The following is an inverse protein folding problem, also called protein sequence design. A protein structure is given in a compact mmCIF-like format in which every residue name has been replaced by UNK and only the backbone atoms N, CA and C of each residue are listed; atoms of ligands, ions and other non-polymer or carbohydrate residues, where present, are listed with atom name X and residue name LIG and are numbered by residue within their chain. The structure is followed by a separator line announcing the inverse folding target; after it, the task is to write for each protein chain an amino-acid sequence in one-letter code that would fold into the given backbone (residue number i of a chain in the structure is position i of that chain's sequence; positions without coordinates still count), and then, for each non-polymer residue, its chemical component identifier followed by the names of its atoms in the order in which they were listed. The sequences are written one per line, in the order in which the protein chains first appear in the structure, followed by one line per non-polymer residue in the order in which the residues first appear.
data_IF_058025070439
#
_entry.id   IF_058025070439
#
_cell.length_a   1.000
_cell.length_b   1.000
_cell.length_c   1.000
_cell.angle_alpha   90.00
_cell.angle_beta   90.00
_cell.angle_gamma   90.00
#
_symmetry.space_group_name_H-M   'P 1'
#
loop_
_entity.id
_entity.type
_entity.pdbx_description
1 polymer ?
#
# COMPACT_ATOMS: atom_id res chain seq x y z
N UNK A 1 18.49 13.54 20.81
CA UNK A 1 18.49 14.09 18.98
C UNK A 1 16.94 13.53 18.78
N UNK A 2 16.50 14.90 17.89
CA UNK A 2 14.68 14.70 17.52
C UNK A 2 14.99 13.63 16.16
N UNK A 3 14.38 12.91 15.71
CA UNK A 3 14.56 11.96 14.93
C UNK A 3 13.49 12.88 13.83
N UNK A 4 14.29 12.35 12.15
CA UNK A 4 14.26 13.39 11.32
C UNK A 4 12.46 12.93 11.02
N UNK A 5 11.84 14.16 10.56
CA UNK A 5 10.38 13.77 10.61
C UNK A 5 10.84 13.22 8.85
N UNK A 6 9.55 11.74 9.22
CA UNK A 6 9.36 11.13 7.97
C UNK A 6 8.22 11.55 7.42
N UNK A 7 8.76 11.74 6.17
CA UNK A 7 7.47 12.10 5.09
C UNK A 7 6.07 10.47 4.99
N UNK A 8 4.84 11.46 4.69
CA UNK A 8 4.44 10.46 4.47
C UNK A 8 3.01 10.73 3.44
N UNK A 9 2.40 9.34 3.28
CA UNK A 9 1.90 9.82 1.92
C UNK A 9 0.74 8.50 2.37
N UNK A 10 -0.60 8.42 1.96
CA UNK A 10 -1.80 7.23 1.92
C UNK A 10 -1.55 5.94 1.10
N UNK A 11 -0.94 6.23 0.44
CA UNK A 11 -0.19 5.13 -0.76
C UNK A 11 0.99 5.45 -1.19
N UNK A 12 1.03 3.84 -1.52
CA UNK A 12 2.80 4.30 -2.00
C UNK A 12 2.70 3.43 -3.42
N UNK A 13 2.28 3.52 -3.95
CA UNK A 13 2.56 3.31 -5.77
C UNK A 13 3.71 2.76 -6.53
N UNK A 14 4.19 1.55 -6.55
CA UNK A 14 5.36 0.62 -7.05
C UNK A 14 4.70 0.22 -8.40
N UNK A 15 4.79 0.65 -9.45
CA UNK A 15 4.95 0.71 -10.80
C UNK A 15 5.71 0.88 -12.14
N UNK A 16 6.75 0.09 -12.79
CA UNK A 16 7.61 0.75 -13.58
C UNK A 16 7.27 1.37 -14.64
N UNK A 17 5.84 1.15 -15.33
CA UNK A 17 5.29 2.00 -16.09
C UNK A 17 4.90 3.61 -15.53
N UNK A 18 5.41 4.60 -15.91
CA UNK A 18 5.62 5.99 -15.47
C UNK A 18 3.81 6.66 -15.81
N UNK A 19 3.29 5.83 -16.61
CA UNK A 19 2.17 6.78 -17.58
C UNK A 19 1.05 5.70 -16.27
N UNK A 20 0.83 4.86 -15.91
CA UNK A 20 0.21 4.21 -15.09
C UNK A 20 0.39 4.66 -13.71
N UNK A 21 1.72 4.88 -13.33
CA UNK A 21 1.76 5.39 -11.90
C UNK A 21 1.19 6.60 -11.90
N UNK A 22 1.41 7.91 -12.72
CA UNK A 22 1.37 9.05 -12.89
C UNK A 22 -0.51 8.91 -12.91
N UNK A 23 -0.95 8.03 -13.59
CA UNK A 23 -2.40 7.85 -13.91
C UNK A 23 -3.04 7.73 -12.56
N UNK A 24 -2.28 6.69 -11.65
CA UNK A 24 -2.88 6.07 -10.07
C UNK A 24 -2.85 7.29 -9.18
N UNK A 25 -1.68 7.95 -8.94
CA UNK A 25 -1.80 9.65 -8.49
C UNK A 25 -2.58 10.34 -8.72
N UNK A 26 -2.90 10.74 -10.00
CA UNK A 26 -3.92 11.88 -10.21
C UNK A 26 -5.59 11.21 -9.66
N UNK A 27 -5.50 10.12 -10.29
CA UNK A 27 -6.64 9.58 -10.02
C UNK A 27 -6.85 9.46 -8.16
N UNK A 28 -5.57 8.83 -7.24
CA UNK A 28 -6.16 8.98 -5.78
C UNK A 28 -5.92 10.38 -5.61
N UNK A 29 -5.37 11.28 -5.84
CA UNK A 29 -5.35 12.63 -5.65
C UNK A 29 -6.79 13.81 -5.21
N UNK A 30 -6.91 13.29 -6.55
CA UNK A 30 -8.52 13.65 -6.94
C UNK A 30 -9.61 13.43 -5.80
N UNK A 31 -9.11 12.37 -5.38
CA UNK A 31 -10.04 11.93 -3.59
C UNK A 31 -10.00 12.28 -2.93
N UNK A 32 -8.54 13.13 -2.97
CA UNK A 32 -8.27 13.02 -1.15
C UNK A 32 -7.30 12.80 -0.71
N UNK A 33 -5.96 11.74 -1.40
CA UNK A 33 -5.85 10.95 -0.84
C UNK A 33 -4.26 11.35 -1.54
N UNK A 34 -3.28 11.26 -0.04
CA UNK A 34 -1.67 11.42 -0.38
C UNK A 34 -1.50 10.43 -1.24
N UNK A 35 -0.35 10.86 -2.33
CA UNK A 35 0.70 9.62 -2.85
C UNK A 35 1.72 9.68 -3.40
N UNK A 36 2.82 9.17 -3.15
CA UNK A 36 4.11 8.60 -3.88
C UNK A 36 3.75 7.35 -4.45
N UNK A 37 5.10 7.61 -5.55
CA UNK A 37 5.02 7.01 -6.84
C UNK A 37 6.58 6.35 -6.83
N UNK A 38 7.32 5.27 -7.00
CA UNK A 38 8.30 4.68 -7.35
C UNK A 38 8.46 3.75 -9.05
N UNK A 39 8.97 4.54 -9.54
CA UNK A 39 8.99 3.86 -11.01
C UNK A 39 10.18 2.39 -11.15
N UNK A 40 11.06 2.61 -9.93
CA UNK A 40 11.95 1.70 -9.85
C UNK A 40 12.06 0.84 -8.56
N UNK A 41 11.47 -0.54 -8.53
CA UNK A 41 11.05 -1.34 -7.47
C UNK A 41 12.18 -1.56 -6.46
N UNK A 42 13.38 -1.00 -7.07
CA UNK A 42 14.49 -1.57 -6.03
C UNK A 42 14.54 -0.28 -5.11
N UNK A 43 14.40 0.86 -5.31
CA UNK A 43 14.16 1.97 -4.99
C UNK A 43 12.78 1.49 -3.28
N UNK A 44 12.13 0.51 -3.32
CA UNK A 44 11.29 0.47 -2.52
C UNK A 44 11.95 0.43 -0.73
N UNK A 45 13.17 -0.31 -0.72
CA UNK A 45 13.73 -0.41 0.63
C UNK A 45 13.98 0.84 1.30
N UNK A 46 14.76 1.69 0.43
CA UNK A 46 15.32 3.27 0.71
C UNK A 46 13.95 3.73 1.41
N UNK A 47 13.05 4.02 0.74
CA UNK A 47 11.63 4.92 0.62
C UNK A 47 11.33 4.92 2.29
N UNK A 48 11.02 3.07 1.95
CA UNK A 48 10.43 2.53 3.10
C UNK A 48 11.32 3.27 4.07
N UNK A 49 12.68 2.93 4.77
CA UNK A 49 13.12 3.24 5.74
C UNK A 49 13.04 4.92 6.30
N UNK A 50 12.56 5.76 5.05
CA UNK A 50 12.35 7.50 5.19
C UNK A 50 11.36 7.53 5.25
N UNK A 51 9.86 7.10 4.66
CA UNK A 51 8.84 7.46 5.09
C UNK A 51 8.10 6.58 5.10
N UNK A 52 6.01 6.74 5.42
CA UNK A 52 5.49 6.16 5.85
C UNK A 52 4.46 6.11 4.85
N UNK A 53 3.72 5.29 4.90
CA UNK A 53 2.31 5.09 3.82
C UNK A 53 1.44 3.91 4.73
N UNK A 54 0.08 4.15 4.37
CA UNK A 54 -0.90 3.47 4.84
C UNK A 54 -0.99 2.17 3.98
N UNK A 55 -0.95 2.11 2.46
CA UNK A 55 -0.86 1.05 1.40
C UNK A 55 -0.08 1.01 0.80
N UNK A 56 0.17 0.23 0.23
CA UNK A 56 1.10 0.08 -1.11
C UNK A 56 0.52 -1.00 -1.78
N UNK A 57 0.78 0.12 -3.11
CA UNK A 57 0.12 -0.87 -4.40
C UNK A 57 1.39 -1.05 -5.42
N UNK A 58 1.20 -2.54 -5.77
CA UNK A 58 2.29 -3.24 -6.44
C UNK A 58 2.02 -3.80 -7.54
N UNK A 59 2.56 -3.35 -8.63
CA UNK A 59 3.25 -4.22 -10.04
C UNK A 59 3.82 -5.42 -9.72
N UNK A 60 2.69 -6.53 -10.66
CA UNK A 60 4.05 -7.87 -10.13
C UNK A 60 4.87 -7.70 -11.43
N UNK A 61 4.68 -7.12 -12.69
CA UNK A 61 5.94 -7.43 -13.83
C UNK A 61 6.37 -6.03 -14.13
N UNK A 62 7.29 -6.04 -13.19
CA UNK A 62 8.48 -5.07 -13.70
C UNK A 62 9.87 -5.99 -14.15
N UNK A 63 10.70 -5.39 -14.89
CA UNK A 63 11.68 -5.82 -15.82
C UNK A 63 12.53 -6.04 -15.00
N UNK A 64 13.12 -5.38 -13.91
CA UNK A 64 14.10 -5.57 -12.88
C UNK A 64 13.88 -5.99 -11.47
N UNK A 65 12.81 -6.64 -11.29
CA UNK A 65 12.18 -6.59 -10.28
C UNK A 65 10.84 -7.77 -10.17
N UNK A 66 10.85 -8.77 -9.57
CA UNK A 66 10.15 -9.30 -9.15
C UNK A 66 9.11 -9.27 -8.07
N UNK A 67 7.95 -8.64 -8.68
CA UNK A 67 7.13 -8.26 -7.97
C UNK A 67 6.20 -9.01 -6.42
N UNK A 68 7.03 -10.77 -6.35
CA UNK A 68 6.60 -11.65 -5.76
C UNK A 68 7.38 -10.98 -4.54
N UNK A 69 8.98 -11.23 -5.38
CA UNK A 69 9.94 -11.13 -3.94
C UNK A 69 9.77 -10.23 -3.58
N UNK A 70 9.55 -8.91 -4.25
CA UNK A 70 9.32 -7.49 -3.44
C UNK A 70 8.32 -7.66 -2.29
N UNK A 71 7.16 -7.81 -2.56
CA UNK A 71 5.89 -8.25 -1.64
C UNK A 71 6.51 -9.14 -0.23
N UNK A 72 7.29 -9.96 -0.47
CA UNK A 72 7.88 -10.99 0.79
C UNK A 72 9.08 -9.82 1.26
N UNK A 73 9.87 -9.44 0.65
CA UNK A 73 10.85 -8.38 1.19
C UNK A 73 9.86 -7.20 2.26
N UNK A 74 8.90 -6.55 1.40
CA UNK A 74 8.16 -5.52 2.10
C UNK A 74 7.42 -6.37 2.81
N UNK A 75 7.11 -7.51 3.22
CA UNK A 75 6.12 -7.78 4.19
C UNK A 75 7.40 -8.25 5.85
N UNK A 76 8.47 -8.34 5.09
CA UNK A 76 9.39 -8.85 6.27
C UNK A 76 9.84 -7.51 6.98
N UNK A 77 10.09 -6.12 6.07
CA UNK A 77 10.16 -5.28 6.49
C UNK A 77 8.97 -4.64 7.86
N UNK A 78 7.78 -4.41 6.62
CA UNK A 78 6.69 -4.40 7.74
C UNK A 78 5.61 -5.26 7.82
N UNK A 79 5.44 -5.93 8.83
CA UNK A 79 4.50 -7.03 8.99
C UNK A 79 3.03 -6.83 9.12
N UNK A 80 2.83 -5.51 8.53
CA UNK A 80 1.04 -5.28 8.98
C UNK A 80 0.69 -4.03 7.80
N UNK A 81 1.74 -4.07 6.99
CA UNK A 81 2.02 -2.97 6.32
C UNK A 81 0.49 -3.52 5.02
N UNK A 82 -0.82 -3.13 4.48
CA UNK A 82 -1.09 -3.88 4.25
C UNK A 82 -0.91 -3.52 2.06
N UNK A 83 -0.75 -4.41 1.34
CA UNK A 83 -0.16 -4.92 0.34
C UNK A 83 -0.93 -5.20 -0.59
N UNK A 84 -1.42 -4.58 -1.91
CA UNK A 84 -2.25 -4.45 -3.11
C UNK A 84 -1.82 -5.01 -4.11
N UNK A 85 -1.39 -5.75 -4.82
CA UNK A 85 -1.12 -5.97 -6.08
C UNK A 85 -2.30 -5.25 -7.20
N UNK A 86 -1.91 -4.58 -8.24
CA UNK A 86 -2.07 -4.30 -9.42
C UNK A 86 -1.75 -4.64 -10.69
N UNK A 87 -1.94 -5.64 -11.20
CA UNK A 87 -1.45 -6.43 -12.49
C UNK A 87 -1.87 -6.40 -13.69
N UNK A 88 -1.32 -5.80 -14.62
CA UNK A 88 -2.00 -6.17 -16.23
C UNK A 88 -1.86 -7.51 -16.57
N UNK A 89 -1.39 -8.56 -15.99
CA UNK A 89 -1.29 -10.07 -16.37
C UNK A 89 -1.97 -10.94 -16.74
N UNK A 90 -3.83 -10.22 -16.25
CA UNK A 90 -4.84 -10.49 -16.34
C UNK A 90 -5.28 -11.63 -14.86
N UNK A 91 -6.73 -12.26 -15.28
CA UNK A 91 -6.76 -13.02 -14.27
C UNK A 91 -5.75 -14.29 -14.19
N UNK A 92 -4.34 -14.71 -13.35
CA UNK A 92 -3.72 -15.53 -13.03
C UNK A 92 -3.89 -15.97 -11.91
N UNK A 93 -4.93 -17.28 -11.25
CA UNK A 93 -4.66 -17.57 -10.23
C UNK A 93 -3.73 -18.67 -10.16
N UNK A 94 -2.37 -18.91 -10.09
CA UNK A 94 -1.81 -18.97 -10.03
C UNK A 94 -0.09 -18.28 -9.16
N UNK A 95 -0.40 -17.03 -10.00
CA UNK A 95 0.35 -15.95 -9.56
C UNK A 95 -0.76 -15.66 -9.00
N UNK A 96 -1.98 -15.36 -9.01
CA UNK A 96 -2.82 -14.65 -7.31
C UNK A 96 -2.51 -15.14 -6.24
N UNK A 97 -2.31 -16.47 -6.03
CA UNK A 97 -2.04 -17.55 -4.82
C UNK A 97 -0.35 -17.06 -4.26
N UNK A 98 0.40 -16.83 -5.01
CA UNK A 98 1.72 -16.46 -4.98
C UNK A 98 1.88 -15.54 -4.52
N UNK A 99 1.17 -14.68 -5.12
CA UNK A 99 1.53 -13.16 -4.16
C UNK A 99 0.20 -13.39 -3.11
N UNK A 100 -0.78 -13.50 -2.50
CA UNK A 100 -0.92 -13.50 -1.49
C UNK A 100 -0.38 -14.31 -0.50
N UNK A 101 0.26 -15.33 -0.46
CA UNK A 101 1.25 -16.24 -0.04
C UNK A 101 2.37 -15.35 0.58
N UNK A 102 2.80 -14.37 -0.52
CA UNK A 102 3.98 -13.43 -0.19
C UNK A 102 3.50 -12.60 0.37
N UNK A 103 2.54 -12.34 0.81
CA UNK A 103 1.94 -11.33 1.94
C UNK A 103 0.74 -10.51 1.29
N UNK A 104 0.63 -10.53 0.08
CA UNK A 104 -0.41 -9.34 -0.59
C UNK A 104 -1.64 -9.55 0.18
N UNK A 105 -2.18 -8.52 -0.04
CA UNK A 105 -3.85 -8.28 0.99
C UNK A 105 -4.64 -8.12 0.14
N UNK A 106 -4.53 -8.01 -0.96
CA UNK A 106 -5.67 -7.84 -2.24
C UNK A 106 -4.87 -7.90 -3.53
N UNK A 107 -5.66 -8.22 -5.04
CA UNK A 107 -5.11 -8.78 -6.07
C UNK A 107 -6.00 -8.01 -7.22
N UNK A 108 -5.45 -7.29 -7.64
CA UNK A 108 -6.55 -6.68 -8.41
C UNK A 108 -5.89 -6.39 -10.18
N UNK A 109 -6.58 -6.80 -11.11
CA UNK A 109 -6.45 -6.78 -12.62
C UNK A 109 -6.10 -5.35 -13.70
N UNK A 110 -5.42 -4.68 -13.78
CA UNK A 110 -5.45 -3.87 -14.06
C UNK A 110 -6.54 -3.48 -15.77
N UNK A 111 -6.71 -4.78 -15.74
CA UNK A 111 -7.74 -4.87 -16.99
C UNK A 111 -9.32 -4.31 -16.41
N UNK A 112 -9.67 -4.46 -15.03
CA UNK A 112 -10.76 -4.46 -15.04
C UNK A 112 -11.17 -2.28 -14.87
N UNK A 113 -11.89 -1.63 -14.60
CA UNK A 113 -12.39 -0.16 -13.84
C UNK A 113 -11.48 0.27 -13.22
N UNK A 114 -11.03 1.02 -12.71
CA UNK A 114 -10.24 1.48 -12.01
C UNK A 114 -10.89 1.40 -10.74
N UNK A 115 -12.45 1.88 -10.75
CA UNK A 115 -13.39 1.67 -9.46
C UNK A 115 -13.13 0.32 -8.87
N UNK A 116 -12.43 -0.73 -9.04
CA UNK A 116 -12.66 -2.27 -8.56
C UNK A 116 -11.55 -2.11 -7.72
N UNK A 117 -10.01 -1.31 -8.31
CA UNK A 117 -8.81 -1.31 -7.39
C UNK A 117 -9.09 -0.31 -6.00
N UNK A 118 -10.07 0.79 -6.09
CA UNK A 118 -10.67 1.77 -5.30
C UNK A 118 -11.45 1.14 -4.22
N UNK A 119 -12.37 0.47 -5.25
CA UNK A 119 -12.90 -0.37 -3.71
C UNK A 119 -12.51 -1.17 -2.71
N UNK A 120 -11.52 -1.79 -3.21
CA UNK A 120 -10.38 -2.64 -2.31
C UNK A 120 -9.74 -1.86 -1.68
N UNK A 121 -9.06 -0.02 -2.11
CA UNK A 121 -8.42 0.74 -1.53
C UNK A 121 -8.96 0.88 -0.28
N UNK A 122 -10.30 1.81 -0.79
CA UNK A 122 -11.35 2.10 0.24
C UNK A 122 -11.43 1.24 1.53
N UNK A 123 -11.80 0.12 0.98
CA UNK A 123 -11.92 -1.12 2.43
C UNK A 123 -10.79 -1.33 3.53
N UNK A 124 -9.78 -1.06 2.72
CA UNK A 124 -8.57 -1.47 3.55
C UNK A 124 -8.17 -0.57 4.25
N UNK A 125 -8.33 0.84 3.66
CA UNK A 125 -8.60 1.99 4.60
C UNK A 125 -9.10 2.02 5.89
N UNK A 126 -10.62 1.70 5.73
CA UNK A 126 -11.40 2.17 6.87
C UNK A 126 -11.08 0.71 7.73
N UNK A 127 -10.45 -0.15 7.25
CA UNK A 127 -9.83 -1.23 8.20
C UNK A 127 -8.78 -1.16 9.03
N UNK A 128 -7.68 -0.30 7.94
CA UNK A 128 -6.57 0.51 8.90
C UNK A 128 -7.48 1.32 9.83
N UNK A 129 -8.15 2.11 9.92
CA UNK A 129 -8.11 3.00 10.60
C UNK A 129 -9.20 2.74 11.65
N UNK A 130 -10.08 1.45 11.76
CA UNK A 130 -10.49 0.44 12.86
C UNK A 130 -9.43 -0.09 13.88
N UNK A 131 -8.29 0.08 13.28
CA UNK A 131 -7.08 -0.76 14.12
C UNK A 131 -6.35 -0.19 14.43
N UNK A 132 -6.30 1.24 14.48
CA UNK A 132 -5.09 2.39 14.94
C UNK A 132 -6.23 2.63 16.20
N UNK A 133 -4.82 2.10 17.34
CA UNK A 133 -5.46 2.97 18.95
C UNK A 133 -5.82 4.36 18.23
N UNK A 134 -7.22 4.70 19.09
CA UNK A 134 -7.44 6.00 19.32
C UNK A 134 -6.18 6.50 20.01
N UNK A 135 -5.26 7.64 19.03
CA UNK A 135 -4.51 8.22 19.69
C UNK A 135 -4.87 9.35 20.05
N UNK A 136 -5.97 9.41 20.57
CA UNK A 136 -6.47 10.37 20.32
C UNK A 136 -7.27 10.24 22.18
N UNK A 137 -7.06 9.85 22.25
CA UNK A 137 -7.63 9.88 22.77
C UNK A 137 -6.89 9.64 23.61
N UNK A 138 -6.75 9.42 24.04
CA UNK A 138 -6.44 9.65 24.42
C UNK A 138 -6.61 9.06 25.23
N UNK A 139 -6.29 9.53 25.73
CA UNK A 139 -6.11 9.17 26.20
C UNK A 139 -7.15 9.99 27.04
N UNK A 140 -7.83 10.07 27.29
CA UNK A 140 -8.74 9.54 27.50
C UNK A 140 -9.25 8.97 27.39
N UNK A 141 -9.61 8.83 27.49
CA UNK A 141 -10.64 7.96 27.71
C UNK A 141 -10.19 7.15 27.79
N UNK A 142 -9.88 7.10 28.07
CA UNK A 142 -9.48 6.35 28.85
C UNK A 142 -10.19 5.55 29.15
N UNK A 143 -9.75 6.38 29.65
CA UNK A 143 -9.95 5.63 30.35
C UNK A 143 -11.17 5.53 30.43
N UNK A 144 -11.34 6.16 30.12
CA UNK A 144 -11.91 5.48 30.33
C UNK A 144 -12.46 4.77 30.13
N UNK A 145 -12.07 4.77 30.04
CA UNK A 145 -12.83 4.14 29.74
C UNK A 145 -12.44 3.36 30.39
N UNK A 146 -12.35 3.64 30.96
CA UNK A 146 -12.44 2.65 30.93
C UNK A 146 -12.77 2.54 31.22
N UNK A 147 -12.85 2.38 31.70
CA UNK A 147 -13.14 2.18 31.50
C UNK A 147 -13.68 1.73 31.46
N UNK A 148 -13.85 2.24 31.13
CA UNK A 148 -14.42 1.77 30.67
C UNK A 148 -14.22 1.30 30.30
#
# INVERSE_FOLDING_TARGET
MKPARRDYSQFLIIDDDPGIAKFLVTYLRQRGHTCSALTDGFQTAAWLSENDCEVAIVDLKMPKVDGISLISFMRELNPTLPIVVFTGVGYDEEQMHAALHAGANGYVSKNLPIEQLYCVLARILATCQQRKPSMTFNGQQSALAGAA
#
